data_IF_985874965608
#
_entry.id   IF_985874965608
#
_cell.length_a   1.000
_cell.length_b   1.000
_cell.length_c   1.000
_cell.angle_alpha   90.00
_cell.angle_beta   90.00
_cell.angle_gamma   90.00
#
_symmetry.space_group_name_H-M   'P 1'
#
loop_
_entity.id
_entity.type
_entity.pdbx_description
1 polymer ?
#
# COMPACT_ATOMS: atom_id res chain seq x y z
N UNK A 1 -11.07 18.41 32.38
CA UNK A 1 -12.04 17.95 33.30
C UNK A 1 -11.45 16.07 33.01
N UNK A 2 -10.71 15.77 34.35
CA UNK A 2 -10.31 14.44 34.82
C UNK A 2 -11.45 13.63 35.52
N UNK A 3 -11.73 12.69 35.21
CA UNK A 3 -12.56 11.99 36.04
C UNK A 3 -12.00 10.97 36.19
N UNK A 4 -11.41 10.45 37.48
CA UNK A 4 -10.75 9.71 38.27
C UNK A 4 -12.21 9.00 39.09
N UNK A 5 -12.25 7.68 38.86
CA UNK A 5 -12.67 7.01 39.85
C UNK A 5 -11.52 5.81 40.16
N UNK A 6 -11.10 6.14 42.00
CA UNK A 6 -10.71 5.42 42.59
C UNK A 6 -11.39 4.75 43.07
N UNK A 7 -10.41 2.79 43.06
CA UNK A 7 -10.73 1.44 44.40
C UNK A 7 -11.59 1.51 44.59
N UNK A 8 -11.87 0.03 44.03
CA UNK A 8 -11.92 -0.62 44.58
C UNK A 8 -11.05 -2.12 44.68
N UNK A 9 -10.84 -2.83 46.04
CA UNK A 9 -9.45 -3.50 45.69
C UNK A 9 -9.87 -4.98 45.33
N UNK A 10 -10.08 -5.02 44.23
CA UNK A 10 -9.52 -6.73 43.54
C UNK A 10 -8.50 -7.19 43.62
N UNK A 11 -8.02 -7.98 44.02
CA UNK A 11 -6.54 -8.64 43.59
C UNK A 11 -6.77 -9.24 42.16
N UNK A 12 -6.04 -8.02 41.41
CA UNK A 12 -6.34 -8.57 39.89
C UNK A 12 -5.26 -9.43 39.75
N UNK A 13 -5.41 -10.60 39.72
CA UNK A 13 -4.96 -11.91 39.22
C UNK A 13 -4.89 -11.44 37.63
N UNK A 14 -3.58 -11.51 37.20
CA UNK A 14 -3.41 -11.05 36.15
C UNK A 14 -3.51 -12.15 35.05
N UNK A 15 -5.05 -12.79 35.06
CA UNK A 15 -5.20 -13.60 33.92
C UNK A 15 -4.12 -13.24 32.68
N UNK A 16 -3.30 -14.06 32.25
CA UNK A 16 -2.71 -14.03 30.94
C UNK A 16 -3.54 -13.96 29.78
N UNK A 17 -4.30 -12.92 29.50
CA UNK A 17 -4.96 -12.66 28.50
C UNK A 17 -4.42 -12.88 27.17
N UNK A 18 -4.21 -13.91 26.36
CA UNK A 18 -3.73 -13.63 25.04
C UNK A 18 -4.77 -12.65 24.10
N UNK A 19 -4.56 -11.87 24.08
CA UNK A 19 -4.65 -10.50 22.67
C UNK A 19 -4.31 -11.25 21.17
N UNK A 20 -5.13 -12.05 20.48
CA UNK A 20 -4.84 -12.05 19.25
C UNK A 20 -5.57 -10.94 18.42
N UNK A 21 -4.28 -10.21 17.50
CA UNK A 21 -4.51 -9.03 17.22
C UNK A 21 -4.51 -9.75 15.82
N UNK A 22 -6.01 -9.91 15.03
CA UNK A 22 -6.43 -10.17 13.49
C UNK A 22 -6.03 -8.94 12.83
N UNK A 23 -4.95 -8.79 11.50
CA UNK A 23 -5.47 -7.86 10.68
C UNK A 23 -6.76 -7.67 10.21
N UNK A 24 -6.85 -6.89 9.95
CA UNK A 24 -8.65 -5.77 9.48
C UNK A 24 -8.67 -6.75 7.67
N UNK A 25 -7.46 -7.00 6.99
CA UNK A 25 -7.12 -7.70 5.99
C UNK A 25 -8.18 -8.99 6.12
N UNK A 26 -7.31 -9.73 6.87
CA UNK A 26 -7.51 -11.13 7.54
C UNK A 26 -9.63 -11.01 7.68
N UNK A 27 -9.77 -10.33 8.45
CA UNK A 27 -11.07 -10.25 8.79
C UNK A 27 -11.89 -10.15 7.15
N UNK A 28 -11.37 -9.18 6.25
CA UNK A 28 -11.94 -9.14 5.37
C UNK A 28 -12.22 -10.14 4.53
N UNK A 29 -10.62 -10.95 3.98
CA UNK A 29 -10.94 -12.55 3.40
C UNK A 29 -11.84 -13.15 4.48
N UNK A 30 -11.85 -13.46 5.64
CA UNK A 30 -12.82 -14.67 6.10
C UNK A 30 -14.20 -14.33 5.93
N UNK A 31 -14.70 -13.16 5.38
CA UNK A 31 -16.02 -12.43 5.02
C UNK A 31 -16.67 -12.97 3.62
N UNK A 32 -15.29 -13.10 2.74
CA UNK A 32 -15.47 -12.87 1.67
C UNK A 32 -15.42 -14.79 1.09
N UNK A 33 -14.55 -15.65 2.35
CA UNK A 33 -14.52 -16.92 2.16
C UNK A 33 -16.12 -16.98 2.71
N UNK A 34 -17.24 -16.32 3.67
CA UNK A 34 -18.35 -16.68 3.94
C UNK A 34 -19.19 -16.20 2.67
N UNK A 35 -19.12 -15.34 2.55
CA UNK A 35 -20.05 -14.84 1.37
C UNK A 35 -19.89 -14.99 -0.05
N UNK A 36 -18.81 -16.24 -0.60
CA UNK A 36 -18.30 -16.62 -1.72
C UNK A 36 -20.10 -16.56 -2.98
N UNK A 37 -21.04 -17.09 -2.20
CA UNK A 37 -22.13 -17.53 -3.41
C UNK A 37 -22.84 -15.83 -3.82
N UNK A 38 -22.52 -14.90 -3.23
CA UNK A 38 -23.30 -13.48 -3.42
C UNK A 38 -22.14 -12.81 -4.28
N UNK A 39 -22.35 -12.38 -5.29
CA UNK A 39 -22.34 -11.77 -6.21
C UNK A 39 -21.99 -10.28 -5.94
N UNK A 40 -23.16 -9.27 -5.12
CA UNK A 40 -22.95 -8.54 -4.82
C UNK A 40 -21.91 -8.17 -3.78
N UNK A 41 -22.44 -8.94 -2.77
CA UNK A 41 -21.62 -8.79 -1.57
C UNK A 41 -19.67 -9.37 -2.03
N UNK A 42 -19.39 -9.97 -3.12
CA UNK A 42 -18.08 -10.22 -3.56
C UNK A 42 -17.88 -9.06 -4.26
N UNK A 43 -18.60 -7.94 -5.18
CA UNK A 43 -18.15 -6.77 -5.79
C UNK A 43 -17.44 -5.50 -4.74
N UNK A 44 -18.70 -5.20 -3.42
CA UNK A 44 -18.50 -4.88 -2.34
C UNK A 44 -17.51 -5.23 -1.73
N UNK A 45 -16.92 -6.38 -1.47
CA UNK A 45 -15.91 -6.28 -1.11
C UNK A 45 -14.24 -6.37 -1.45
N UNK A 46 -14.38 -6.75 -2.81
CA UNK A 46 -13.41 -5.95 -4.18
C UNK A 46 -13.17 -5.02 -4.00
N UNK A 47 -14.28 -4.25 -4.14
CA UNK A 47 -14.55 -2.70 -3.50
C UNK A 47 -13.32 -2.35 -2.39
N UNK A 48 -13.81 -2.64 -1.39
CA UNK A 48 -13.21 -2.50 0.52
C UNK A 48 -11.76 -2.70 -0.37
N UNK A 49 -11.28 -4.26 -0.49
CA UNK A 49 -10.29 -4.48 -0.68
C UNK A 49 -9.19 -3.17 -1.40
N UNK A 50 -9.69 -3.19 -2.41
CA UNK A 50 -9.12 -2.13 -3.08
C UNK A 50 -8.84 -0.67 -2.34
N UNK A 51 -10.19 -0.19 -1.78
CA UNK A 51 -9.96 1.00 -0.93
C UNK A 51 -9.17 1.14 -0.06
N UNK A 52 -8.98 -0.05 0.36
CA UNK A 52 -8.31 -0.58 2.18
C UNK A 52 -6.54 -0.70 1.39
N UNK A 53 -6.26 -1.07 0.25
CA UNK A 53 -5.21 -1.31 0.24
C UNK A 53 -4.54 0.21 -0.60
N UNK A 54 -5.48 1.12 -1.20
CA UNK A 54 -4.95 2.53 -1.39
C UNK A 54 -4.96 3.33 -0.56
N UNK A 55 -5.78 3.20 0.89
CA UNK A 55 -5.58 3.74 2.22
C UNK A 55 -4.51 3.49 3.01
N UNK A 56 -3.85 1.82 2.60
CA UNK A 56 -2.67 1.32 3.60
C UNK A 56 -1.62 2.27 2.84
N UNK A 57 -1.33 1.85 1.75
CA UNK A 57 -0.61 2.49 1.01
C UNK A 57 -0.41 4.43 1.44
N UNK A 58 -1.51 5.17 1.07
CA UNK A 58 -1.66 5.99 1.43
C UNK A 58 -0.94 7.04 3.07
N UNK A 59 -1.28 5.82 3.89
CA UNK A 59 -1.07 6.08 5.39
C UNK A 59 0.23 5.25 5.68
N UNK A 60 1.18 4.61 4.72
CA UNK A 60 2.09 4.08 4.89
C UNK A 60 3.34 5.04 4.51
N UNK A 61 2.68 5.96 3.38
CA UNK A 61 3.27 6.94 2.26
C UNK A 61 3.49 7.89 3.44
N UNK A 62 2.76 8.61 4.35
CA UNK A 62 2.44 9.92 5.24
C UNK A 62 3.88 9.46 6.85
N UNK A 63 3.49 7.82 7.17
CA UNK A 63 4.64 7.49 8.04
C UNK A 63 6.16 7.21 7.48
N UNK A 64 6.31 7.22 6.18
CA UNK A 64 8.03 6.71 5.74
C UNK A 64 8.80 7.93 5.42
N UNK A 65 7.65 9.00 5.38
CA UNK A 65 8.28 10.37 4.67
C UNK A 65 9.16 11.03 5.84
N UNK A 66 8.42 10.93 7.57
CA UNK A 66 9.43 11.36 8.17
C UNK A 66 10.64 10.71 8.96
N UNK A 67 10.71 9.06 8.31
CA UNK A 67 12.28 8.65 8.63
C UNK A 67 12.90 8.35 7.18
N UNK A 68 13.51 9.45 6.21
CA UNK A 68 13.70 9.47 4.81
C UNK A 68 15.31 10.24 5.32
N UNK A 69 16.15 9.23 6.09
CA UNK A 69 17.57 9.69 5.88
C UNK A 69 19.02 8.84 5.15
N UNK A 70 19.57 9.54 4.36
CA UNK A 70 20.08 9.24 2.90
C UNK A 70 21.90 9.69 3.73
N UNK A 71 21.91 9.88 4.76
CA UNK A 71 23.28 9.92 5.27
C UNK A 71 24.09 8.79 5.72
N UNK A 72 24.89 8.41 4.93
CA UNK A 72 26.32 7.56 5.27
C UNK A 72 25.97 6.23 4.43
N UNK A 73 24.64 6.42 3.77
CA UNK A 73 24.44 5.33 2.94
C UNK A 73 24.93 5.19 1.83
N UNK A 74 24.64 4.03 1.05
CA UNK A 74 24.52 3.47 -0.51
C UNK A 74 23.11 3.95 -1.03
N UNK A 75 22.77 5.17 -1.73
CA UNK A 75 21.69 5.18 -2.25
C UNK A 75 21.25 4.56 -2.27
N UNK A 76 21.25 3.51 -3.56
CA UNK A 76 20.81 2.69 -4.38
C UNK A 76 20.77 1.33 -3.56
N UNK A 77 21.46 0.96 -2.68
CA UNK A 77 21.17 -0.29 -1.75
C UNK A 77 20.11 -0.08 -0.63
N UNK A 78 19.93 1.38 -0.31
CA UNK A 78 19.00 2.01 0.64
C UNK A 78 17.42 1.79 -0.18
N UNK A 79 17.56 2.53 -1.19
CA UNK A 79 16.55 2.69 -1.67
C UNK A 79 15.45 1.35 -1.78
N UNK A 80 16.39 0.27 -2.72
CA UNK A 80 16.06 -1.00 -2.74
C UNK A 80 15.49 -1.84 -2.04
N UNK A 81 16.20 -1.83 -0.52
CA UNK A 81 16.06 -2.65 0.44
C UNK A 81 14.45 -1.56 1.46
N UNK A 82 14.50 -0.51 1.24
CA UNK A 82 13.19 0.37 1.56
C UNK A 82 12.27 -0.32 0.78
N UNK A 83 12.18 -0.28 -1.28
CA UNK A 83 11.28 -0.77 -1.64
C UNK A 83 10.70 -2.33 -1.49
N UNK A 84 11.70 -3.47 -1.20
CA UNK A 84 11.28 -4.65 -0.88
C UNK A 84 10.93 -4.92 0.20
N UNK A 85 10.86 -3.78 1.48
CA UNK A 85 10.51 -4.46 2.73
C UNK A 85 8.66 -3.24 2.30
N UNK A 86 8.87 -2.34 1.65
CA UNK A 86 7.40 -1.98 1.75
C UNK A 86 6.41 -2.44 0.86
N UNK A 87 6.95 -3.43 -0.59
CA UNK A 87 6.08 -4.62 -1.23
C UNK A 87 6.25 -5.83 -0.45
N UNK A 88 6.91 -6.15 0.77
CA UNK A 88 6.35 -7.18 1.35
C UNK A 88 5.42 -7.00 2.46
N UNK A 89 5.48 -5.82 3.03
CA UNK A 89 3.98 -5.33 3.50
C UNK A 89 3.08 -5.01 3.21
N UNK A 90 3.37 -4.54 1.83
CA UNK A 90 1.98 -4.89 1.00
C UNK A 90 1.57 -6.00 0.48
N UNK A 91 1.99 -7.02 0.30
CA UNK A 91 1.65 -8.20 -0.18
C UNK A 91 0.89 -8.81 1.66
N UNK A 92 1.35 -8.45 2.53
CA UNK A 92 0.61 -9.02 4.10
C UNK A 92 -0.23 -8.43 4.04
N UNK A 93 -0.47 -7.18 3.68
CA UNK A 93 -2.14 -6.74 3.24
C UNK A 93 -2.99 -7.40 2.51
N UNK A 94 -2.60 -7.58 0.84
CA UNK A 94 -3.12 -8.02 -0.22
C UNK A 94 -3.39 -9.59 -0.06
N UNK A 95 -2.65 -10.29 0.15
CA UNK A 95 -2.45 -11.79 -0.33
C UNK A 95 -3.38 -11.97 0.79
N UNK A 96 -4.27 -11.78 1.90
CA UNK A 96 -5.56 -12.57 2.23
C UNK A 96 -6.71 -12.89 1.32
N UNK A 97 -6.86 -11.42 0.79
CA UNK A 97 -7.88 -11.65 -0.15
C UNK A 97 -7.46 -12.74 -1.43
N UNK A 98 -6.46 -12.14 -2.08
CA UNK A 98 -6.01 -12.77 -3.50
C UNK A 98 -5.99 -14.54 -3.76
N UNK A 99 -5.37 -14.34 -2.26
CA UNK A 99 -5.40 -16.35 -1.68
C UNK A 99 -7.23 -16.78 -1.81
N UNK A 100 -7.77 -16.15 -1.18
CA UNK A 100 -9.16 -16.46 -1.33
C UNK A 100 -10.03 -16.40 -1.91
N UNK A 101 -9.76 -15.16 -3.14
CA UNK A 101 -10.33 -14.98 -4.52
C UNK A 101 -9.96 -16.74 -5.78
N UNK A 102 -8.46 -17.31 -5.20
CA UNK A 102 -8.10 -18.48 -5.73
C UNK A 102 -8.18 -19.26 -5.60
N UNK A 103 -9.08 -19.36 -3.98
CA UNK A 103 -9.63 -20.85 -3.13
C UNK A 103 -10.80 -20.89 -3.76
N UNK A 104 -11.15 -19.89 -4.79
CA UNK A 104 -12.63 -19.85 -5.05
C UNK A 104 -12.70 -20.30 -6.43
N UNK A 105 -11.26 -20.30 -6.88
CA UNK A 105 -11.05 -20.38 -8.47
C UNK A 105 -11.02 -19.31 -9.08
N UNK A 106 -11.52 -18.15 -8.42
CA UNK A 106 -11.24 -16.88 -9.25
C UNK A 106 -10.06 -15.90 -9.52
N UNK A 107 -9.23 -17.41 -10.55
CA UNK A 107 -8.08 -16.94 -10.54
C UNK A 107 -7.16 -15.73 -11.09
N UNK A 108 -8.01 -15.41 -11.98
CA UNK A 108 -7.70 -14.23 -12.78
C UNK A 108 -7.73 -12.77 -11.73
N UNK A 109 -8.99 -12.87 -10.98
CA UNK A 109 -8.84 -11.81 -10.06
C UNK A 109 -7.95 -11.74 -8.98
N UNK A 110 -7.22 -13.49 -7.97
CA UNK A 110 -6.08 -13.63 -7.20
C UNK A 110 -4.86 -12.84 -7.90
N UNK A 111 -4.57 -13.27 -9.00
CA UNK A 111 -3.37 -13.00 -9.64
C UNK A 111 -3.51 -11.33 -9.99
N UNK A 112 -4.55 -10.87 -10.80
CA UNK A 112 -4.56 -9.19 -10.64
C UNK A 112 -4.51 -8.37 -9.22
N UNK A 113 -5.30 -9.06 -8.32
CA UNK A 113 -4.72 -8.15 -6.74
C UNK A 113 -2.93 -8.42 -6.54
N UNK A 114 -2.68 -9.66 -6.83
CA UNK A 114 -0.85 -9.88 -6.16
C UNK A 114 -0.27 -8.93 -7.75
N UNK A 115 -0.62 -8.54 -8.60
CA UNK A 115 -0.19 -7.17 -9.82
C UNK A 115 0.00 -6.20 -8.91
N UNK A 116 -1.29 -5.75 -8.09
CA UNK A 116 -1.15 -4.44 -7.76
C UNK A 116 0.13 -3.62 -6.56
N UNK A 117 0.90 -4.34 -5.79
CA UNK A 117 1.87 -4.16 -5.29
C UNK A 117 3.38 -3.54 -6.72
N UNK A 118 3.40 -4.60 -7.26
CA UNK A 118 4.39 -4.74 -7.96
C UNK A 118 4.67 -2.59 -8.30
N UNK A 119 3.31 -2.49 -9.10
CA UNK A 119 3.49 -1.06 -9.45
C UNK A 119 3.24 -0.02 -8.79
N UNK A 120 2.27 -0.18 -7.84
CA UNK A 120 1.99 0.64 -6.72
C UNK A 120 3.25 1.38 -5.56
N UNK A 121 3.77 0.26 -5.06
CA UNK A 121 5.06 0.83 -4.19
C UNK A 121 6.10 1.67 -5.18
N UNK A 122 6.69 0.77 -6.05
CA UNK A 122 7.62 2.21 -6.83
C UNK A 122 7.15 3.53 -7.50
N UNK A 123 5.98 3.89 -7.91
CA UNK A 123 4.91 4.88 -8.10
C UNK A 123 4.58 5.92 -7.15
N UNK A 124 4.46 5.10 -5.95
CA UNK A 124 3.87 6.08 -4.72
C UNK A 124 5.15 6.64 -3.87
N UNK A 125 6.69 6.10 -3.69
CA UNK A 125 8.04 6.44 -3.60
C UNK A 125 7.99 7.22 -4.71
N UNK A 126 8.13 7.34 -5.92
CA UNK A 126 8.41 8.37 -6.63
C UNK A 126 7.68 9.73 -6.83
N UNK A 127 6.65 9.43 -6.29
CA UNK A 127 5.42 10.75 -6.09
C UNK A 127 5.59 11.38 -4.65
N UNK A 128 6.54 10.72 -3.75
CA UNK A 128 7.02 11.78 -2.32
C UNK A 128 8.12 13.04 -3.09
N UNK A 129 8.39 12.52 -4.36
CA UNK A 129 9.62 13.59 -4.49
C UNK A 129 9.18 15.03 -5.26
N UNK A 130 7.55 14.72 -5.65
CA UNK A 130 6.78 16.18 -5.80
C UNK A 130 5.96 16.72 -4.31
N UNK A 131 6.07 16.15 -3.43
CA UNK A 131 5.60 16.91 -2.37
C UNK A 131 6.14 17.52 -1.52
N UNK A 132 5.89 18.88 -0.90
CA UNK A 132 6.83 19.37 0.18
C UNK A 132 6.48 18.62 1.59
N UNK A 133 7.35 18.77 2.59
CA UNK A 133 7.14 17.28 3.21
C UNK A 133 5.86 17.76 4.74
N UNK A 134 5.57 16.81 5.25
CA UNK A 134 4.36 17.28 5.87
C UNK A 134 5.11 18.05 7.33
N UNK A 135 4.91 18.90 7.70
CA UNK A 135 5.89 20.42 8.90
C UNK A 135 5.16 19.50 10.01
N UNK A 136 6.48 18.97 10.87
CA UNK A 136 5.79 18.10 12.27
C UNK A 136 4.66 19.12 13.32
N UNK A 137 4.59 20.27 12.62
CA UNK A 137 3.10 20.81 13.69
C UNK A 137 1.88 20.72 12.83
N UNK A 138 1.77 20.04 11.79
CA UNK A 138 0.29 20.15 10.75
C UNK A 138 -0.02 18.70 11.47
N UNK A 139 0.63 17.28 12.20
CA UNK A 139 0.20 16.06 12.63
C UNK A 139 -1.37 16.06 13.33
N UNK A 140 -1.54 17.71 14.15
CA UNK A 140 -3.01 17.37 14.65
C UNK A 140 -3.89 17.96 13.98
N UNK A 141 -3.58 19.05 12.53
CA UNK A 141 -4.70 19.44 12.43
C UNK A 141 -3.94 20.55 11.05
N UNK A 142 -4.33 19.34 9.72
CA UNK A 142 -4.15 20.36 8.59
C UNK A 142 -5.46 19.15 7.36
N UNK A 143 -6.51 19.40 7.32
CA UNK A 143 -6.87 18.80 6.14
C UNK A 143 -6.01 18.77 4.93
N UNK A 144 -5.60 17.55 4.28
CA UNK A 144 -4.84 16.96 3.04
C UNK A 144 -4.92 18.17 2.25
N UNK A 145 -4.07 19.00 2.24
CA UNK A 145 -3.52 20.42 1.28
C UNK A 145 -2.58 19.42 0.22
N UNK A 146 -3.25 18.54 -1.12
CA UNK A 146 -2.98 18.04 -2.46
C UNK A 146 -2.36 18.99 -2.85
N UNK A 147 -1.27 19.26 -3.37
CA UNK A 147 -1.24 20.01 -5.03
C UNK A 147 -2.18 19.76 -5.33
N UNK A 148 -3.00 20.49 -6.40
CA UNK A 148 -3.88 19.75 -7.42
C UNK A 148 -3.45 19.23 -8.53
N UNK A 149 -2.26 19.06 -8.83
CA UNK A 149 -1.40 18.66 -9.47
C UNK A 149 -0.89 17.91 -9.37
N UNK A 150 -0.72 17.11 -8.15
CA UNK A 150 0.08 16.23 -7.17
C UNK A 150 -1.25 15.27 -7.00
N UNK A 151 -2.62 15.42 -7.61
CA UNK A 151 -3.56 14.77 -7.50
C UNK A 151 -3.74 14.23 -8.68
N UNK A 152 -4.12 15.07 -9.65
CA UNK A 152 -4.45 14.78 -10.76
C UNK A 152 -3.30 14.19 -11.37
N UNK A 153 -1.90 13.72 -11.20
CA UNK A 153 -1.11 12.96 -11.69
C UNK A 153 -1.01 11.71 -10.98
N UNK A 154 -1.54 11.39 -9.45
CA UNK A 154 -1.61 10.46 -9.10
C UNK A 154 -3.06 9.77 -9.52
N UNK A 155 -4.18 10.39 -9.78
CA UNK A 155 -5.19 9.85 -10.08
C UNK A 155 -5.16 9.47 -11.51
N UNK A 156 -4.19 10.60 -12.35
CA UNK A 156 -3.87 9.47 -14.01
C UNK A 156 -3.38 8.64 -13.37
N UNK A 157 -2.32 8.59 -13.19
CA UNK A 157 -1.10 7.39 -12.72
C UNK A 157 -1.73 5.74 -12.42
N UNK A 158 -3.22 6.63 -11.12
CA UNK A 158 -3.80 5.27 -10.78
C UNK A 158 -4.75 4.87 -11.59
N UNK A 159 -5.44 6.03 -12.32
CA UNK A 159 -6.50 5.38 -13.43
C UNK A 159 -5.82 4.59 -14.74
N UNK A 160 -4.52 5.43 -15.33
CA UNK A 160 -3.67 4.29 -16.48
C UNK A 160 -3.51 3.06 -16.25
N UNK A 161 -2.82 3.19 -14.74
CA UNK A 161 -2.33 1.95 -14.41
C UNK A 161 -3.02 1.03 -13.33
N UNK A 162 -4.36 1.44 -12.90
CA UNK A 162 -5.36 0.29 -12.41
C UNK A 162 -6.62 0.35 -12.86
N UNK A 163 -7.03 0.93 -14.00
CA UNK A 163 -7.94 0.50 -15.08
C UNK A 163 -8.06 -0.89 -15.35
N UNK A 164 -6.71 -0.91 -16.16
CA UNK A 164 -6.16 -2.83 -16.96
C UNK A 164 -6.65 -3.60 -15.43
N UNK A 165 -6.14 -3.04 -14.25
CA UNK A 165 -6.22 -4.23 -13.15
C UNK A 165 -8.20 -4.41 -12.98
N UNK A 166 -8.67 -3.34 -12.93
CA UNK A 166 -9.89 -3.43 -12.31
C UNK A 166 -10.81 -3.80 -13.59
N UNK A 167 -10.37 -3.66 -14.75
CA UNK A 167 -10.95 -4.30 -15.81
C UNK A 167 -10.87 -5.89 -16.12
N UNK A 168 -9.70 -6.67 -16.03
CA UNK A 168 -9.46 -7.97 -15.21
C UNK A 168 -10.13 -8.18 -14.26
N UNK A 169 -10.54 -7.75 -13.51
CA UNK A 169 -11.35 -7.86 -12.55
C UNK A 169 -12.44 -8.30 -12.90
N UNK A 170 -13.29 -7.47 -13.35
CA UNK A 170 -14.18 -7.89 -13.75
C UNK A 170 -14.65 -8.68 -14.84
N UNK A 171 -13.79 -8.98 -15.47
CA UNK A 171 -13.45 -10.21 -16.92
C UNK A 171 -13.05 -11.61 -15.85
N UNK A 172 -12.71 -11.80 -15.06
CA UNK A 172 -11.81 -12.76 -14.77
C UNK A 172 -10.79 -13.41 -15.27
N UNK A 173 -10.38 -12.99 -16.10
CA UNK A 173 -9.65 -13.33 -17.65
C UNK A 173 -8.37 -13.91 -16.91
N UNK A 174 -7.92 -14.89 -16.71
CA UNK A 174 -6.10 -15.47 -16.35
C UNK A 174 -5.14 -14.89 -17.29
N UNK A 175 -5.38 -15.15 -18.68
CA UNK A 175 -4.26 -14.57 -19.14
C UNK A 175 -3.95 -13.59 -19.41
N UNK A 176 -5.13 -12.53 -19.21
CA UNK A 176 -4.73 -10.92 -19.74
C UNK A 176 -4.00 -10.58 -17.76
N UNK A 177 -4.67 -11.31 -16.71
CA UNK A 177 -4.01 -11.59 -15.31
C UNK A 177 -2.89 -11.53 -15.27
N UNK A 178 -2.06 -13.13 -15.83
CA UNK A 178 -0.76 -12.74 -16.21
C UNK A 178 -0.07 -12.14 -16.92
N UNK A 179 -0.56 -11.49 -17.87
CA UNK A 179 0.36 -10.59 -18.48
C UNK A 179 0.36 -9.47 -17.52
N UNK A 180 -0.44 -8.80 -17.32
CA UNK A 180 -0.42 -7.29 -16.31
C UNK A 180 0.55 -7.94 -15.10
N UNK A 181 0.37 -9.14 -14.59
CA UNK A 181 1.79 -9.35 -13.42
C UNK A 181 3.01 -9.39 -14.09
N UNK A 182 3.17 -9.88 -15.13
CA UNK A 182 4.42 -9.79 -15.15
C UNK A 182 4.55 -8.77 -16.46
N UNK A 183 3.99 -7.62 -16.52
CA UNK A 183 3.96 -6.40 -16.57
C UNK A 183 4.44 -5.87 -16.23
N UNK A 184 3.57 -5.14 -15.35
CA UNK A 184 3.74 -4.72 -13.78
C UNK A 184 5.51 -4.93 -12.80
N UNK A 185 5.64 -6.55 -12.54
CA UNK A 185 6.77 -7.44 -12.40
C UNK A 185 8.30 -7.04 -13.24
N UNK A 186 7.83 -6.56 -14.78
CA UNK A 186 8.88 -6.18 -15.23
C UNK A 186 8.98 -4.48 -15.28
N UNK A 187 8.06 -3.75 -15.12
CA UNK A 187 8.06 -2.31 -14.80
C UNK A 187 8.86 -2.14 -13.21
N UNK A 188 8.79 -2.79 -12.58
CA UNK A 188 8.84 -3.00 -10.91
C UNK A 188 10.51 -3.27 -11.18
N UNK A 189 11.27 -3.89 -11.77
CA UNK A 189 12.51 -4.25 -12.26
C UNK A 189 13.24 -2.88 -12.90
N UNK A 190 12.72 -2.82 -14.47
CA UNK A 190 13.20 -1.64 -14.74
C UNK A 190 13.48 -0.38 -13.82
N UNK A 191 12.47 -0.10 -13.26
CA UNK A 191 12.32 1.26 -11.91
C UNK A 191 13.90 0.98 -11.48
N UNK A 192 13.68 -0.22 -10.43
CA UNK A 192 14.73 -0.77 -9.54
C UNK A 192 16.26 -1.03 -10.09
N UNK A 193 16.49 -1.80 -10.82
CA UNK A 193 17.45 -2.26 -11.39
C UNK A 193 18.04 -2.11 -12.87
N UNK A 194 16.96 -1.42 -14.13
CA UNK A 194 17.27 -0.91 -14.71
C UNK A 194 18.13 0.10 -15.16
N UNK A 195 18.69 0.57 -16.39
CA UNK A 195 19.85 1.09 -16.41
C UNK A 195 19.56 2.72 -16.73
N UNK A 196 18.38 2.88 -16.28
CA UNK A 196 18.36 4.64 -16.25
C UNK A 196 18.13 4.85 -14.33
N UNK A 197 17.80 3.64 -13.59
CA UNK A 197 17.40 3.84 -12.18
C UNK A 197 18.44 4.53 -11.30
N UNK A 198 19.83 4.17 -11.79
CA UNK A 198 20.58 4.87 -11.03
C UNK A 198 20.55 6.55 -11.13
N UNK A 199 20.07 7.23 -12.25
CA UNK A 199 19.90 8.59 -12.60
C UNK A 199 18.41 8.79 -11.80
N UNK A 200 17.23 8.08 -12.01
CA UNK A 200 16.40 8.66 -11.72
C UNK A 200 16.00 8.39 -10.30
N UNK A 201 16.74 7.77 -9.36
CA UNK A 201 16.78 7.75 -8.02
C UNK A 201 18.07 8.55 -7.54
N UNK A 202 18.72 9.17 -8.27
CA UNK A 202 19.69 10.18 -7.68
C UNK A 202 18.59 11.58 -7.94
N UNK A 203 18.10 11.91 -9.12
CA UNK A 203 17.09 13.08 -9.32
C UNK A 203 15.84 12.96 -8.75
N UNK A 204 15.35 11.66 -7.78
CA UNK A 204 14.68 11.64 -6.89
C UNK A 204 15.39 12.14 -5.49
N UNK A 205 16.53 11.78 -5.38
CA UNK A 205 16.77 12.01 -3.78
C UNK A 205 17.07 13.55 -4.02
N UNK A 206 17.62 14.22 -4.91
CA UNK A 206 18.00 15.63 -5.88
C UNK A 206 16.23 16.44 -4.95
N UNK A 207 15.49 15.93 -5.81
CA UNK A 207 14.58 16.63 -5.29
C UNK A 207 13.97 16.19 -4.00
N UNK A 208 13.81 15.69 -3.00
CA UNK A 208 14.09 15.09 -1.82
C UNK A 208 14.48 16.64 -1.23
N UNK A 209 16.09 16.57 -1.17
CA UNK A 209 16.81 17.81 -0.76
C UNK A 209 16.09 19.25 -0.81
N UNK A 210 15.70 19.52 -2.18
CA UNK A 210 14.75 20.91 -2.57
C UNK A 210 13.94 20.93 -1.81
N UNK A 211 13.09 19.92 -1.50
CA UNK A 211 12.11 19.79 -0.45
C UNK A 211 12.08 20.13 0.69
N UNK A 212 13.61 20.01 1.59
CA UNK A 212 13.62 19.59 3.30
C UNK A 212 13.09 18.51 3.60
N UNK A 213 13.11 17.68 2.99
CA UNK A 213 13.36 16.20 3.56
C UNK A 213 14.83 15.96 4.44
N UNK A 214 15.94 16.49 3.64
CA UNK A 214 17.10 15.75 3.75
C UNK A 214 18.06 17.26 4.13
#
# INVERSE_FOLDING_TARGET
MRFGFYGSGTKNLRIPTLIIVIPPSVVGALILMLFKSSIVINNLLLIYCVTFYVTFIGQSFQNERLWIDFVGLNLMKYIRTRMFARLLLSYTVISPFGIVEIAHHLLGIGISLFALPLSSVPLTWLLISFRPPPQIRDIEQIPFKFSLMGVLIFIALAVTIWSPTLYVITTNNVVFSLYLFLSYFLIYLIILYGPFSERLWKDFVERLSINNYC
#
